data_IF_494301731528
#
_entry.id   IF_494301731528
#
_cell.length_a   1.000
_cell.length_b   1.000
_cell.length_c   1.000
_cell.angle_alpha   90.00
_cell.angle_beta   90.00
_cell.angle_gamma   90.00
#
_symmetry.space_group_name_H-M   'P 1'
#
loop_
_entity.id
_entity.type
_entity.pdbx_description
1 polymer ?
#
# COMPACT_ATOMS: atom_id res chain seq x y z
N UNK A 1 2.94 10.44 -17.88
CA UNK A 1 1.77 9.60 -18.83
C UNK A 1 2.09 7.64 -18.90
N UNK A 2 3.50 7.30 -18.27
CA UNK A 2 4.05 6.24 -18.27
C UNK A 2 3.06 5.63 -16.53
N UNK A 3 3.31 6.41 -15.89
CA UNK A 3 2.52 5.61 -14.49
C UNK A 3 1.23 5.83 -14.44
N UNK A 4 0.14 6.54 -15.21
CA UNK A 4 -1.58 6.56 -14.97
C UNK A 4 -1.29 5.21 -16.16
N UNK A 5 -0.76 4.88 -17.24
CA UNK A 5 -0.98 3.68 -17.99
C UNK A 5 -0.43 2.57 -16.92
N UNK A 6 0.19 2.76 -16.68
CA UNK A 6 0.66 1.28 -15.77
C UNK A 6 -0.40 0.83 -14.84
N UNK A 7 -1.14 1.81 -14.16
CA UNK A 7 -2.50 2.17 -13.20
C UNK A 7 -3.45 1.69 -13.90
N UNK A 8 -4.07 1.71 -14.46
CA UNK A 8 -4.76 1.10 -16.09
C UNK A 8 -4.54 -0.53 -16.12
N UNK A 9 -2.87 -0.67 -16.49
CA UNK A 9 -2.91 -1.89 -16.61
C UNK A 9 -3.40 -2.74 -15.40
N UNK A 10 -2.48 -2.43 -14.75
CA UNK A 10 -2.66 -3.09 -13.10
C UNK A 10 -4.08 -3.01 -12.77
N UNK A 11 -5.16 -1.75 -12.93
CA UNK A 11 -6.66 -2.49 -13.02
C UNK A 11 -7.09 -3.87 -13.79
N UNK A 12 -6.65 -3.48 -15.07
CA UNK A 12 -7.23 -4.66 -15.92
C UNK A 12 -6.58 -5.81 -15.33
N UNK A 13 -5.22 -6.16 -15.05
CA UNK A 13 -4.84 -7.23 -14.54
C UNK A 13 -5.44 -7.71 -13.20
N UNK A 14 -5.96 -7.05 -11.98
CA UNK A 14 -6.38 -7.02 -10.88
C UNK A 14 -8.34 -7.91 -11.14
N UNK A 15 -8.76 -7.74 -12.22
CA UNK A 15 -10.18 -7.87 -13.12
C UNK A 15 -9.87 -9.27 -13.61
N UNK A 16 -8.42 -10.04 -13.71
CA UNK A 16 -7.99 -11.71 -14.22
C UNK A 16 -7.37 -12.12 -13.12
N UNK A 17 -6.90 -11.45 -11.95
CA UNK A 17 -5.77 -11.77 -11.02
C UNK A 17 -6.11 -11.18 -9.87
N UNK A 18 -5.74 -11.95 -8.58
CA UNK A 18 -5.93 -13.46 -8.50
C UNK A 18 -7.13 -13.93 -8.91
N UNK A 19 -7.56 -15.02 -8.30
CA UNK A 19 -8.45 -16.36 -9.05
C UNK A 19 -9.87 -15.34 -8.15
N UNK A 20 -10.89 -15.22 -8.93
CA UNK A 20 -12.05 -14.37 -8.41
C UNK A 20 -12.51 -15.35 -7.75
N UNK A 21 -13.82 -14.95 -6.60
CA UNK A 21 -14.87 -16.37 -6.32
C UNK A 21 -16.41 -15.52 -6.98
N UNK A 22 -17.46 -15.97 -6.42
CA UNK A 22 -18.53 -15.84 -6.74
C UNK A 22 -19.45 -14.68 -6.28
N UNK A 23 -18.50 -13.70 -5.47
CA UNK A 23 -18.97 -12.42 -4.90
C UNK A 23 -18.11 -11.57 -5.35
N UNK A 24 -17.14 -11.92 -6.23
CA UNK A 24 -16.10 -10.84 -6.87
C UNK A 24 -16.25 -11.32 -8.58
N UNK A 25 -17.13 -11.83 -9.47
CA UNK A 25 -17.14 -12.03 -10.50
C UNK A 25 -16.01 -11.53 -11.66
N UNK A 26 -15.17 -11.92 -12.18
CA UNK A 26 -14.30 -11.47 -12.99
C UNK A 26 -15.01 -11.10 -14.41
N UNK A 27 -14.45 -9.80 -15.10
CA UNK A 27 -15.02 -9.22 -16.62
C UNK A 27 -15.61 -7.59 -16.12
N UNK A 28 -15.06 -6.82 -15.32
CA UNK A 28 -15.71 -6.07 -14.92
C UNK A 28 -15.11 -4.61 -15.43
N UNK A 29 -16.38 -3.95 -16.10
CA UNK A 29 -16.18 -2.90 -17.28
C UNK A 29 -15.30 -1.62 -16.07
N UNK A 30 -14.70 -0.52 -17.53
CA UNK A 30 -13.48 0.44 -17.09
C UNK A 30 -14.71 1.35 -15.94
N UNK A 31 -14.18 1.94 -14.76
CA UNK A 31 -14.84 3.13 -14.14
C UNK A 31 -14.02 3.48 -13.23
N UNK A 32 -14.44 3.86 -11.87
CA UNK A 32 -13.97 4.49 -11.26
C UNK A 32 -13.08 3.96 -10.57
N UNK A 33 -12.82 2.92 -10.34
CA UNK A 33 -11.79 2.15 -10.25
C UNK A 33 -10.13 2.52 -10.79
N UNK A 34 -10.93 2.23 -11.93
CA UNK A 34 -9.79 2.03 -13.10
C UNK A 34 -9.12 3.72 -13.15
N UNK A 35 -9.79 4.56 -12.60
CA UNK A 35 -9.29 6.14 -12.60
C UNK A 35 -8.67 6.28 -11.57
N UNK A 36 -9.37 5.74 -10.03
CA UNK A 36 -8.42 5.87 -9.02
C UNK A 36 -6.71 4.67 -9.37
N UNK A 37 -7.14 4.10 -9.42
CA UNK A 37 -5.76 3.06 -10.25
C UNK A 37 -4.70 4.12 -11.42
N UNK A 38 -5.12 4.35 -12.10
CA UNK A 38 -4.68 5.08 -12.88
C UNK A 38 -4.31 6.70 -12.18
N UNK A 39 -5.00 7.43 -11.54
CA UNK A 39 -4.47 8.17 -10.61
C UNK A 39 -3.12 7.95 -9.72
N UNK A 40 -3.30 6.50 -9.03
CA UNK A 40 -2.42 6.08 -7.96
C UNK A 40 -0.78 5.60 -8.41
N UNK A 41 -0.90 4.98 -9.65
CA UNK A 41 0.37 4.63 -10.90
C UNK A 41 0.68 5.73 -11.23
N UNK A 42 -0.15 7.39 -11.58
CA UNK A 42 0.29 8.65 -12.11
C UNK A 42 1.59 9.14 -10.62
N UNK A 43 0.72 9.03 -9.29
CA UNK A 43 1.30 9.18 -7.98
C UNK A 43 2.78 8.79 -8.13
N UNK A 44 2.50 7.24 -7.64
CA UNK A 44 3.92 6.39 -7.63
C UNK A 44 4.62 6.80 -8.50
N UNK A 45 4.83 6.73 -9.84
CA UNK A 45 5.79 7.20 -10.97
C UNK A 45 5.76 8.85 -10.95
N UNK A 46 5.26 9.53 -10.70
CA UNK A 46 5.80 10.74 -9.98
C UNK A 46 6.51 10.86 -8.95
N UNK A 47 6.34 10.63 -7.94
CA UNK A 47 7.32 9.96 -7.02
C UNK A 47 8.72 9.74 -7.37
N UNK A 48 8.68 8.17 -7.62
CA UNK A 48 9.74 7.54 -8.49
C UNK A 48 10.61 8.88 -9.68
N UNK A 49 10.14 9.48 -10.05
CA UNK A 49 10.74 10.23 -10.92
C UNK A 49 11.49 11.83 -10.59
N UNK A 50 10.63 12.11 -9.55
CA UNK A 50 10.97 13.24 -9.13
C UNK A 50 12.17 13.02 -7.52
N UNK A 51 11.56 12.28 -6.61
CA UNK A 51 12.22 12.31 -5.30
C UNK A 51 13.22 11.35 -5.41
N UNK A 52 13.19 10.13 -6.14
CA UNK A 52 14.72 9.35 -6.72
C UNK A 52 15.38 9.73 -7.70
N UNK A 53 15.39 10.74 -7.91
CA UNK A 53 16.59 11.52 -9.34
C UNK A 53 17.68 11.03 -8.97
N UNK A 54 18.10 11.79 -7.49
CA UNK A 54 19.58 11.50 -7.00
C UNK A 54 19.93 10.52 -6.68
N UNK A 55 18.98 8.85 -6.28
CA UNK A 55 19.70 8.36 -5.94
C UNK A 55 20.34 7.19 -6.78
N UNK A 56 21.18 5.98 -6.26
CA UNK A 56 21.37 4.87 -6.94
C UNK A 56 20.63 4.24 -8.00
N UNK A 57 21.06 3.85 -9.30
CA UNK A 57 20.59 2.99 -10.14
C UNK A 57 19.97 2.01 -9.39
N UNK A 58 20.43 0.95 -8.92
CA UNK A 58 19.82 -0.06 -8.03
C UNK A 58 18.86 0.29 -7.18
N UNK A 59 18.80 1.36 -6.47
CA UNK A 59 18.16 1.78 -5.18
C UNK A 59 16.42 2.20 -6.26
N UNK A 60 16.52 2.93 -7.14
CA UNK A 60 15.39 3.20 -8.19
C UNK A 60 14.93 2.14 -8.48
N UNK A 61 15.64 1.10 -9.16
CA UNK A 61 15.01 -0.02 -9.73
C UNK A 61 14.11 -0.99 -8.73
N UNK A 62 15.05 -1.19 -6.98
CA UNK A 62 14.39 -1.64 -6.47
C UNK A 62 12.83 -1.04 -6.09
N UNK A 63 13.08 0.22 -5.77
CA UNK A 63 11.67 1.18 -5.03
C UNK A 63 10.81 1.32 -6.41
N UNK A 64 11.10 1.55 -7.89
CA UNK A 64 10.05 1.00 -8.86
C UNK A 64 9.78 -0.29 -8.97
N UNK A 65 10.18 -1.14 -8.56
CA UNK A 65 9.19 -2.31 -8.38
C UNK A 65 8.27 -2.54 -7.32
N UNK A 66 8.94 -2.00 -6.33
CA UNK A 66 8.16 -2.11 -5.03
C UNK A 66 6.92 -0.89 -5.25
N UNK A 67 6.97 0.10 -5.84
CA UNK A 67 5.83 1.10 -6.05
C UNK A 67 5.34 -0.11 -7.73
N UNK A 68 5.54 -0.51 -8.14
CA UNK A 68 4.55 -1.11 -9.18
C UNK A 68 3.56 -2.38 -8.34
N UNK A 69 4.54 -3.31 -7.29
CA UNK A 69 3.77 -4.36 -6.43
C UNK A 69 2.39 -3.24 -5.60
N UNK A 70 2.67 -1.79 -5.10
CA UNK A 70 2.09 -1.09 -4.42
C UNK A 70 0.60 -0.87 -5.51
N UNK A 71 0.88 -0.22 -6.43
CA UNK A 71 -0.32 -0.04 -7.71
C UNK A 71 -0.74 -0.91 -7.58
N UNK A 72 -0.84 -2.37 -8.13
CA UNK A 72 -1.12 -3.47 -8.64
C UNK A 72 -2.03 -3.96 -6.90
N UNK A 73 -1.09 -4.16 -5.69
CA UNK A 73 -2.13 -4.58 -4.63
C UNK A 73 -3.28 -3.66 -4.34
N UNK A 74 -3.04 -2.06 -4.61
CA UNK A 74 -3.93 -1.00 -4.60
C UNK A 74 -5.54 -1.67 -5.65
N UNK A 75 -4.79 -1.79 -6.67
CA UNK A 75 -6.02 -2.21 -7.81
C UNK A 75 -6.57 -3.50 -7.29
N UNK A 76 -6.18 -4.67 -6.79
CA UNK A 76 -6.41 -5.99 -6.66
C UNK A 76 -7.02 -5.21 -5.45
N UNK A 77 -6.49 -4.92 -4.58
CA UNK A 77 -7.90 -4.92 -2.86
C UNK A 77 -8.81 -3.70 -3.24
N UNK A 78 -9.18 -2.81 -4.31
CA UNK A 78 -10.07 -2.21 -4.83
C UNK A 78 -10.76 -2.93 -5.22
N UNK A 79 -10.93 -4.03 -6.04
CA UNK A 79 -11.76 -5.23 -6.56
C UNK A 79 -11.90 -6.11 -6.14
N UNK A 80 -11.20 -6.98 -4.97
CA UNK A 80 -11.30 -8.21 -4.78
C UNK A 80 -11.26 -7.72 -2.97
N UNK A 81 -10.84 -7.09 -2.44
CA UNK A 81 -10.43 -6.79 -0.84
C UNK A 81 -9.77 -7.80 0.00
N UNK A 82 -8.58 -7.74 -1.09
CA UNK A 82 -7.37 -8.79 -0.96
C UNK A 82 -6.28 -8.38 -0.90
N UNK A 83 -5.13 -8.37 -0.04
CA UNK A 83 -3.74 -8.49 -0.96
C UNK A 83 -2.86 -9.88 -0.49
N UNK A 84 -2.49 -9.97 -1.93
CA UNK A 84 -1.98 -11.23 -3.10
C UNK A 84 -0.27 -10.79 -2.01
N UNK A 85 -0.24 -12.58 -1.11
CA UNK A 85 1.03 -12.82 -0.78
C UNK A 85 2.67 -12.37 -2.02
N UNK A 86 2.23 -12.84 -2.88
CA UNK A 86 2.93 -12.56 -4.04
C UNK A 86 3.35 -11.26 -4.12
N UNK A 87 2.88 -9.94 -4.04
CA UNK A 87 2.87 -8.71 -3.93
C UNK A 87 3.70 -8.06 -2.37
N UNK A 88 2.91 -8.71 -1.18
CA UNK A 88 3.25 -8.40 -0.12
C UNK A 88 4.70 -9.04 0.73
N UNK A 89 4.92 -10.33 0.36
CA UNK A 89 6.01 -11.15 1.23
C UNK A 89 7.12 -11.33 0.11
N UNK A 90 7.36 -10.91 -1.17
CA UNK A 90 8.89 -10.76 -1.38
C UNK A 90 9.60 -9.60 -0.85
N UNK A 91 8.53 -8.04 -0.89
CA UNK A 91 9.18 -7.25 -0.08
C UNK A 91 9.55 -7.09 1.07
N UNK A 92 9.80 -8.18 2.07
CA UNK A 92 10.49 -8.31 3.56
C UNK A 92 11.28 -8.57 3.37
N UNK A 93 11.83 -10.06 2.91
CA UNK A 93 13.24 -10.01 2.36
C UNK A 93 14.31 -8.98 1.63
N UNK A 94 13.69 -8.78 0.66
CA UNK A 94 14.47 -7.88 -0.10
C UNK A 94 14.33 -6.37 0.51
N UNK A 95 13.75 -5.23 1.55
CA UNK A 95 13.70 -4.46 2.28
C UNK A 95 15.31 -4.72 3.27
N UNK A 96 15.03 -5.95 3.92
CA UNK A 96 15.69 -6.14 4.81
C UNK A 96 17.22 -6.31 4.45
N UNK A 97 17.48 -6.78 3.13
CA UNK A 97 18.50 -7.17 2.50
C UNK A 97 19.15 -5.62 2.64
N UNK A 98 18.72 -4.37 1.83
CA UNK A 98 18.80 -3.55 1.83
C UNK A 98 18.83 -2.59 3.04
N UNK A 99 18.47 -2.85 4.01
CA UNK A 99 18.61 -2.26 5.47
C UNK A 99 19.80 -2.75 6.20
N UNK A 100 19.96 -4.08 5.84
CA UNK A 100 21.30 -4.88 6.75
C UNK A 100 22.42 -4.34 5.34
N UNK A 101 22.53 -4.02 4.51
CA UNK A 101 23.73 -3.42 3.47
C UNK A 101 23.55 -2.17 3.58
N UNK A 102 23.19 -1.40 4.51
CA UNK A 102 23.16 -0.07 4.65
C UNK A 102 23.00 0.62 3.24
N UNK A 103 22.08 0.32 2.51
CA UNK A 103 21.60 0.66 0.96
C UNK A 103 20.22 1.56 0.92
N UNK A 104 19.67 1.15 1.99
CA UNK A 104 18.25 1.75 1.90
C UNK A 104 18.27 3.44 2.47
N UNK A 105 18.09 4.16 1.73
CA UNK A 105 18.07 5.86 1.86
C UNK A 105 17.33 5.94 3.06
N UNK A 106 16.30 5.18 3.43
CA UNK A 106 15.50 6.28 4.51
C UNK A 106 15.63 5.88 5.86
N UNK A 107 16.11 4.31 5.97
CA UNK A 107 16.61 3.40 7.34
C UNK A 107 17.85 4.19 7.75
N UNK A 108 18.78 4.17 6.83
CA UNK A 108 20.44 4.65 7.30
C UNK A 108 20.46 4.02 8.52
N UNK A 109 21.11 5.09 9.72
CA UNK A 109 21.55 4.28 11.18
C UNK A 109 20.11 4.11 11.70
N UNK A 110 19.05 4.05 11.63
CA UNK A 110 17.65 3.73 12.15
C UNK A 110 17.15 2.47 12.27
N UNK A 111 17.93 1.07 12.18
CA UNK A 111 17.64 0.25 11.68
C UNK A 111 17.04 -0.49 13.09
N UNK A 112 17.12 -0.63 13.93
CA UNK A 112 16.74 -0.77 15.32
C UNK A 112 15.59 -0.37 15.60
N UNK A 113 15.33 1.15 15.50
CA UNK A 113 13.34 1.15 15.47
C UNK A 113 12.40 1.05 14.24
N UNK A 114 13.28 0.86 12.52
CA UNK A 114 12.76 0.64 11.76
C UNK A 114 12.28 -1.05 11.85
N UNK A 115 13.39 -1.54 12.35
CA UNK A 115 12.48 -3.07 12.94
C UNK A 115 11.53 -3.03 13.81
N UNK A 116 12.09 -2.84 15.01
CA UNK A 116 10.42 -2.17 15.98
C UNK A 116 9.40 -1.88 15.67
N UNK A 117 9.43 -0.48 15.15
CA UNK A 117 7.83 -0.56 14.35
C UNK A 117 7.74 -1.40 13.03
N UNK A 118 8.22 -1.99 12.42
CA UNK A 118 7.81 -3.26 11.72
C UNK A 118 7.36 -3.90 11.97
N UNK A 119 8.07 -4.67 13.28
CA UNK A 119 6.70 -5.81 14.11
C UNK A 119 5.72 -5.47 15.20
N UNK A 120 5.94 -4.04 15.86
CA UNK A 120 5.13 -3.22 16.76
C UNK A 120 4.32 -3.19 16.61
N UNK A 121 3.96 -1.80 15.26
CA UNK A 121 2.33 -1.37 15.02
C UNK A 121 1.63 -2.52 13.85
N UNK A 122 1.67 -3.39 12.79
CA UNK A 122 1.34 -4.13 12.53
C UNK A 122 0.09 -5.35 13.27
N UNK A 123 1.44 -5.70 14.47
CA UNK A 123 0.87 -6.73 15.17
C UNK A 123 -0.01 -5.79 16.16
N UNK A 124 0.22 -4.95 16.48
CA UNK A 124 -0.89 -3.89 17.75
C UNK A 124 -1.48 -3.68 16.58
N UNK A 125 -2.06 -3.28 15.76
CA UNK A 125 -3.51 -2.58 15.05
C UNK A 125 -3.89 -4.44 14.19
N UNK A 126 -3.09 -4.76 14.83
CA UNK A 126 -4.23 -6.60 14.30
C UNK A 126 -4.96 -6.66 15.46
N UNK A 127 -3.88 -6.93 16.55
CA UNK A 127 -4.71 -7.17 17.87
C UNK A 127 -5.64 -6.50 18.51
N UNK A 128 -5.76 -4.89 17.87
CA UNK A 128 -6.55 -4.13 18.52
C UNK A 128 -7.73 -4.17 17.39
N UNK A 129 -7.67 -5.00 16.49
CA UNK A 129 -8.83 -5.31 15.47
C UNK A 129 -9.74 -6.09 15.70
N UNK A 130 -9.17 -6.95 16.60
CA UNK A 130 -9.60 -8.47 17.07
C UNK A 130 -11.56 -7.83 17.54
N UNK A 131 -11.18 -7.27 18.58
CA UNK A 131 -12.89 -6.75 19.11
C UNK A 131 -13.74 -6.24 18.46
N UNK A 132 -13.80 -5.83 16.72
CA UNK A 132 -14.52 -5.23 15.75
C UNK A 132 -14.88 -6.68 14.88
N UNK A 133 -14.23 -7.53 15.36
CA UNK A 133 -14.74 -9.03 14.03
C UNK A 133 -13.84 -9.12 13.42
N UNK A 134 -13.98 -10.59 13.26
CA UNK A 134 -12.77 -11.22 11.63
C UNK A 134 -12.74 -10.30 10.46
N UNK A 135 -11.63 -10.00 9.74
CA UNK A 135 -11.46 -9.48 9.30
C UNK A 135 -11.64 -7.85 8.94
N UNK A 136 -11.35 -7.40 10.40
CA UNK A 136 -11.78 -5.82 10.51
C UNK A 136 -10.40 -5.12 9.72
N UNK A 137 -9.39 -6.13 10.69
CA UNK A 137 -8.13 -5.40 9.30
C UNK A 137 -7.36 -7.21 8.97
N UNK A 138 -6.94 -7.16 8.02
CA UNK A 138 -6.51 -8.43 7.05
C UNK A 138 -5.21 -8.81 7.62
N UNK A 139 -4.51 -9.93 7.53
CA UNK A 139 -3.01 -10.22 7.49
C UNK A 139 -2.45 -9.77 6.92
N UNK A 140 -3.36 -10.16 4.92
CA UNK A 140 -2.48 -9.16 4.62
C UNK A 140 -2.34 -7.50 4.31
N UNK A 141 -3.03 -6.71 5.07
CA UNK A 141 -2.72 -4.99 5.61
C UNK A 141 -1.39 -5.67 6.75
N UNK A 142 -1.25 -6.30 7.51
CA UNK A 142 -0.04 -6.74 8.61
C UNK A 142 1.28 -6.63 7.43
N UNK A 143 1.12 -7.67 6.56
CA UNK A 143 2.37 -8.46 6.25
C UNK A 143 2.98 -6.93 4.77
N UNK A 144 1.58 -6.05 4.40
CA UNK A 144 1.45 -4.47 3.71
C UNK A 144 2.84 -4.12 4.55
N UNK A 145 2.05 -3.73 5.74
CA UNK A 145 2.58 -2.91 6.95
C UNK A 145 3.86 -3.18 7.51
N UNK A 146 4.47 -4.19 6.85
CA UNK A 146 6.04 -5.02 7.44
C UNK A 146 6.80 -4.33 6.74
N UNK A 147 6.42 -4.66 5.58
CA UNK A 147 6.81 -4.51 4.19
C UNK A 147 7.36 -2.76 3.92
N UNK A 148 6.31 -2.03 4.25
CA UNK A 148 6.23 -0.08 4.34
C UNK A 148 7.24 -0.05 5.32
N UNK A 149 7.27 -0.28 6.42
CA UNK A 149 8.00 -0.01 7.39
C UNK A 149 9.52 -0.72 7.26
N UNK A 150 9.88 -1.40 6.53
CA UNK A 150 11.42 -1.73 6.22
C UNK A 150 11.69 -1.17 4.77
N UNK A 151 10.99 -0.70 4.19
CA UNK A 151 11.12 0.07 2.33
C UNK A 151 11.32 1.26 2.84
N UNK A 152 10.82 2.25 4.18
CA UNK A 152 10.49 3.84 4.31
C UNK A 152 11.03 4.43 5.43
N UNK A 153 11.60 2.92 6.42
CA UNK A 153 11.97 3.37 7.73
C UNK A 153 11.17 3.86 8.89
N UNK A 154 11.07 3.91 10.00
CA UNK A 154 10.18 4.09 11.00
C UNK A 154 9.19 5.25 11.01
N UNK A 155 9.81 6.53 10.48
CA UNK A 155 9.27 8.03 10.70
C UNK A 155 8.14 7.86 9.72
N UNK A 156 8.58 7.67 8.25
CA UNK A 156 7.82 7.40 7.03
C UNK A 156 6.59 6.27 6.88
N UNK A 157 6.76 5.32 7.95
CA UNK A 157 6.16 4.48 8.12
C UNK A 157 5.01 4.81 9.37
N UNK A 158 5.55 5.52 10.50
CA UNK A 158 4.65 6.51 11.09
C UNK A 158 3.67 7.22 10.36
N UNK A 159 4.70 8.30 10.01
CA UNK A 159 3.76 8.96 8.97
C UNK A 159 2.59 8.98 7.73
N UNK A 160 3.18 7.84 7.29
CA UNK A 160 2.38 7.26 6.56
C UNK A 160 0.89 6.43 6.63
N UNK A 161 0.95 5.58 7.78
CA UNK A 161 0.26 5.24 8.39
C UNK A 161 -0.77 6.46 9.01
N UNK A 162 -0.68 7.40 9.82
CA UNK A 162 -0.69 8.22 10.17
C UNK A 162 -1.99 9.16 9.30
N UNK A 163 -1.36 9.28 7.93
CA UNK A 163 -2.06 9.81 7.05
C UNK A 163 -2.88 8.54 6.13
N UNK A 164 -2.46 7.73 6.27
CA UNK A 164 -3.21 6.71 5.29
C UNK A 164 -4.60 6.46 6.47
N UNK A 165 -4.69 6.53 7.74
CA UNK A 165 -5.70 6.30 8.92
C UNK A 165 -6.31 7.73 8.83
N UNK A 166 -5.98 8.71 8.80
CA UNK A 166 -6.68 9.80 8.53
C UNK A 166 -7.80 9.87 6.85
N UNK A 167 -6.80 9.64 5.83
CA UNK A 167 -8.09 9.40 4.83
C UNK A 167 -8.56 8.71 4.62
N UNK A 168 -8.70 7.20 4.90
CA UNK A 168 -9.59 6.26 5.33
C UNK A 168 -11.12 7.29 6.13
N UNK A 169 -10.42 7.36 7.29
CA UNK A 169 -11.34 8.40 8.12
C UNK A 169 -12.23 8.94 7.82
N UNK A 170 -11.77 9.99 6.82
CA UNK A 170 -12.50 11.26 5.70
C UNK A 170 -13.37 10.63 5.37
N UNK A 171 -12.53 9.44 4.23
CA UNK A 171 -13.72 8.95 3.06
C UNK A 171 -14.91 8.06 3.64
N UNK A 172 -14.92 7.55 4.54
CA UNK A 172 -15.56 6.72 5.61
C UNK A 172 -16.61 8.01 5.99
N UNK A 173 -16.37 8.95 6.73
CA UNK A 173 -16.95 10.28 7.25
C UNK A 173 -17.68 10.50 5.81
N UNK A 174 -17.17 10.74 4.87
CA UNK A 174 -18.07 11.50 3.93
C UNK A 174 -18.98 10.04 3.16
N UNK A 175 -19.02 9.22 3.60
CA UNK A 175 -19.28 7.93 2.51
C UNK A 175 -20.89 7.68 3.78
N UNK A 176 -20.59 7.95 4.61
CA UNK A 176 -21.79 7.82 5.89
C UNK A 176 -22.41 8.40 5.84
N UNK A 177 -21.76 9.85 5.66
CA UNK A 177 -22.87 11.21 5.93
C UNK A 177 -23.58 11.10 4.22
N UNK A 178 -23.27 10.99 3.06
CA UNK A 178 -24.28 10.81 2.23
C UNK A 178 -25.03 9.77 2.13
N UNK A 179 -24.70 9.12 3.08
CA UNK A 179 -25.71 7.53 3.10
C UNK A 179 -25.54 6.70 2.09
N UNK A 180 -24.26 6.05 1.74
CA UNK A 180 -23.78 5.68 0.52
C UNK A 180 -23.03 4.30 1.09
N UNK A 181 -22.65 4.13 2.36
CA UNK A 181 -22.60 3.24 3.61
C UNK A 181 -23.41 2.95 4.37
N UNK A 182 -23.69 1.77 5.21
CA UNK A 182 -24.05 1.79 6.42
C UNK A 182 -22.79 1.45 7.54
N UNK A 183 -23.35 1.07 8.42
CA UNK A 183 -22.28 1.16 9.84
C UNK A 183 -21.85 -0.59 9.50
N UNK A 184 -22.17 -1.10 9.11
CA UNK A 184 -21.67 -2.79 8.89
C UNK A 184 -21.27 -2.91 7.65
N UNK A 185 -20.69 -1.73 6.68
CA UNK A 185 -20.46 -1.59 5.46
C UNK A 185 -18.70 -1.68 5.41
N UNK A 186 -18.32 -3.36 4.82
CA UNK A 186 -16.67 -3.31 4.67
C UNK A 186 -16.12 -2.18 3.57
N UNK A 187 -15.19 -1.76 4.15
CA UNK A 187 -14.30 -0.91 3.03
C UNK A 187 -12.86 -1.21 2.77
N UNK A 188 -12.54 -1.37 1.31
CA UNK A 188 -11.19 -1.74 1.75
C UNK A 188 -10.10 -1.06 2.21
N UNK A 189 -9.55 -1.41 3.09
CA UNK A 189 -8.25 -0.38 3.96
C UNK A 189 -7.04 -0.56 2.98
N UNK A 190 -6.44 -1.39 2.53
CA UNK A 190 -5.35 -1.70 1.38
C UNK A 190 -4.75 -0.24 0.91
N UNK A 191 -5.42 0.04 0.20
CA UNK A 191 -5.35 1.26 -1.06
C UNK A 191 -5.29 2.93 0.20
N UNK A 192 -5.92 2.73 1.47
CA UNK A 192 -5.22 3.88 2.65
C UNK A 192 -3.74 3.57 3.09
N UNK A 193 -3.55 2.43 3.05
CA UNK A 193 -2.06 2.03 3.47
C UNK A 193 -1.29 2.58 2.63
N UNK A 194 -1.32 1.71 1.38
CA UNK A 194 -0.62 2.35 -0.18
C UNK A 194 0.03 3.67 -0.30
N UNK A 195 -1.50 4.32 -0.15
CA UNK A 195 -1.66 6.05 -0.44
C UNK A 195 -0.88 6.18 0.77
N UNK A 196 -0.81 5.72 2.03
CA UNK A 196 -0.29 6.46 3.55
C UNK A 196 1.44 5.51 3.29
N UNK A 197 1.64 4.59 2.85
CA UNK A 197 3.20 4.19 2.36
C UNK A 197 3.68 5.58 0.93
N UNK A 198 3.17 5.88 0.27
CA UNK A 198 3.35 6.83 -0.83
C UNK A 198 3.46 8.22 -0.15
N UNK A 199 2.77 8.93 0.43
CA UNK A 199 2.73 10.07 1.56
C UNK A 199 4.28 9.91 2.28
N UNK A 200 3.89 8.78 2.96
CA UNK A 200 5.25 9.14 3.99
C UNK A 200 6.74 9.16 3.38
N UNK A 201 6.65 8.51 1.58
CA UNK A 201 7.39 8.53 1.09
C UNK A 201 8.07 10.18 0.74
N UNK A 202 7.03 10.88 0.19
CA UNK A 202 6.60 12.03 -0.26
C UNK A 202 7.01 12.97 1.21
N UNK A 203 7.29 12.94 2.22
CA UNK A 203 7.28 13.97 3.24
C UNK A 203 9.05 13.42 3.95
N UNK A 204 9.56 12.60 3.60
CA UNK A 204 10.73 12.53 4.06
C UNK A 204 12.29 12.74 3.08
N UNK A 205 11.66 13.22 1.29
CA UNK A 205 12.76 13.39 0.32
C UNK A 205 12.42 14.75 0.41
#
# INVERSE_FOLDING_TARGET
>A
MAGAGFGVAADRLAVRWPEHDEEHPAGRRIGWRTAASAAMGAFAFWLLATRFAGFDPLVKVLFGGWFACLVLGFAVDLDQRLLPDELTLPIIPLALILDVAGRNPFVGNALLPTLLVAAIVPIGLYLASIPFGAGAFGVGDVKLLVGVALMIGFLGALQGLLAGLLAAGLVLVVLLAARRIGRQSFVPFGPFLIFGALWGILTQV
#
